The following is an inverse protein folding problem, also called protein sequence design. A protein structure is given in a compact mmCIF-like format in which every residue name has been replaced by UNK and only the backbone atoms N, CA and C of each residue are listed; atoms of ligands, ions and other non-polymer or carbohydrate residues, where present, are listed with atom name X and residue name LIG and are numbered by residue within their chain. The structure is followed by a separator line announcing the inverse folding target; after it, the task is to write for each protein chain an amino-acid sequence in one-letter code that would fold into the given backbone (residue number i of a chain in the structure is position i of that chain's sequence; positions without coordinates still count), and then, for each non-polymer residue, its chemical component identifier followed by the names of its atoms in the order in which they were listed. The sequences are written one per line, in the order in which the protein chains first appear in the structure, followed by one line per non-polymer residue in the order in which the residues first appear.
data_IF_239892644603
#
_entry.id   IF_239892644603
#
_cell.length_a   1.000
_cell.length_b   1.000
_cell.length_c   1.000
_cell.angle_alpha   90.00
_cell.angle_beta   90.00
_cell.angle_gamma   90.00
#
_symmetry.space_group_name_H-M   'P 1'
#
loop_
_entity.id
_entity.type
_entity.pdbx_description
1 polymer ?
#
# COMPACT_ATOMS: atom_id res chain seq x y z
N UNK A 1 0.73 48.82 25.53
CA UNK A 1 -0.30 47.92 25.03
C UNK A 1 0.14 47.19 23.88
N UNK A 2 0.50 48.11 22.75
CA UNK A 2 0.85 47.22 21.07
C UNK A 2 1.96 46.52 21.36
N UNK A 3 3.03 46.65 21.81
CA UNK A 3 4.26 45.96 21.88
C UNK A 3 4.10 44.60 22.42
N UNK A 4 3.10 44.55 23.36
CA UNK A 4 3.08 42.95 24.16
C UNK A 4 1.96 42.52 23.01
N UNK A 5 1.27 43.06 22.22
CA UNK A 5 0.64 42.42 20.86
C UNK A 5 1.35 42.06 19.86
N UNK A 6 2.49 42.98 19.54
CA UNK A 6 3.46 42.89 18.71
C UNK A 6 4.38 41.58 18.72
N UNK A 7 5.21 41.14 20.11
CA UNK A 7 6.09 40.51 20.57
C UNK A 7 5.00 39.24 20.97
N UNK A 8 4.02 39.47 20.95
CA UNK A 8 3.43 37.99 20.90
C UNK A 8 3.52 37.41 19.18
N UNK A 9 2.71 38.19 18.42
CA UNK A 9 2.65 38.04 17.36
C UNK A 9 4.36 37.57 16.63
N UNK A 10 5.47 38.28 17.18
CA UNK A 10 6.59 37.61 16.44
C UNK A 10 7.20 36.04 16.98
N UNK A 11 6.99 36.08 18.03
CA UNK A 11 6.89 34.66 18.91
C UNK A 11 6.27 33.74 18.38
N UNK A 12 5.05 34.03 18.01
CA UNK A 12 4.21 32.97 17.38
C UNK A 12 4.62 32.64 16.01
N UNK A 13 5.19 33.58 15.15
CA UNK A 13 5.57 33.35 14.03
C UNK A 13 7.05 32.44 13.88
N UNK A 14 8.08 33.06 14.60
CA UNK A 14 9.20 32.38 14.93
C UNK A 14 9.01 30.94 15.38
N UNK A 15 8.57 30.47 16.05
CA UNK A 15 7.89 29.35 16.98
C UNK A 15 7.20 28.55 15.44
N UNK A 16 6.10 29.11 14.83
CA UNK A 16 5.77 28.33 13.57
C UNK A 16 6.84 27.99 12.80
N UNK A 17 7.43 28.88 12.28
CA UNK A 17 8.52 28.59 11.22
C UNK A 17 9.87 27.89 11.94
N UNK A 18 10.33 27.66 13.00
CA UNK A 18 11.28 26.99 13.41
C UNK A 18 10.14 25.38 13.55
N UNK A 19 9.04 25.36 14.16
CA UNK A 19 8.30 23.85 13.99
C UNK A 19 8.08 23.29 12.72
N UNK A 20 7.97 24.52 11.51
CA UNK A 20 7.79 24.12 10.04
C UNK A 20 9.17 23.44 9.57
N UNK A 21 10.58 24.23 9.57
CA UNK A 21 11.95 23.83 9.30
C UNK A 21 12.02 22.50 10.26
N UNK A 22 11.96 22.20 11.57
CA UNK A 22 12.05 21.14 11.92
C UNK A 22 11.06 20.19 12.03
N UNK A 23 10.20 20.25 11.26
CA UNK A 23 9.08 19.05 10.71
C UNK A 23 9.60 17.83 10.49
N UNK A 24 10.96 17.85 10.02
CA UNK A 24 11.21 16.31 9.49
C UNK A 24 12.12 15.48 10.85
N UNK A 25 12.60 15.69 11.84
CA UNK A 25 12.76 15.60 12.49
C UNK A 25 11.76 14.93 13.96
N UNK A 26 10.42 15.68 13.69
CA UNK A 26 9.62 15.49 14.82
C UNK A 26 8.70 14.77 14.19
N UNK A 27 8.14 14.81 13.11
CA UNK A 27 6.94 14.48 12.39
C UNK A 27 7.25 12.56 12.48
N UNK A 28 8.19 11.90 12.20
CA UNK A 28 8.10 10.68 12.84
C UNK A 28 7.88 10.16 13.76
N UNK A 29 8.09 10.85 15.04
CA UNK A 29 7.81 10.81 16.66
C UNK A 29 6.49 10.73 16.61
N UNK A 30 5.67 11.57 16.05
CA UNK A 30 4.07 11.24 16.17
C UNK A 30 2.78 10.61 15.14
N UNK A 31 3.21 9.27 16.39
CA UNK A 31 2.18 7.88 16.00
C UNK A 31 1.05 8.02 15.16
N UNK A 32 0.71 8.54 15.22
CA UNK A 32 -1.23 9.23 15.01
C UNK A 32 -1.67 10.07 14.15
N UNK A 33 -0.94 11.05 13.96
CA UNK A 33 -1.34 12.22 13.84
C UNK A 33 -1.58 12.59 12.13
N UNK A 34 -0.01 11.80 11.56
CA UNK A 34 0.20 11.81 10.04
C UNK A 34 -0.74 10.34 9.70
N UNK A 35 -1.35 11.00 8.29
CA UNK A 35 -1.65 9.91 7.53
C UNK A 35 -0.21 9.15 6.97
N UNK A 36 0.11 8.02 6.47
CA UNK A 36 1.22 7.42 6.23
C UNK A 36 0.73 8.48 4.77
N UNK A 37 2.50 8.65 3.89
CA UNK A 37 2.62 8.89 2.94
C UNK A 37 1.72 8.85 2.10
N UNK A 38 0.70 10.11 1.24
CA UNK A 38 -0.44 9.90 0.58
C UNK A 38 -0.20 9.28 -0.33
N UNK A 39 0.52 9.43 -1.31
CA UNK A 39 1.15 8.57 -2.50
C UNK A 39 2.66 7.18 -1.83
N UNK A 40 2.30 6.14 -1.81
CA UNK A 40 3.72 5.28 -1.97
C UNK A 40 3.60 4.69 -3.38
N UNK A 41 4.76 5.10 -4.11
CA UNK A 41 5.32 5.24 -5.34
C UNK A 41 5.05 3.40 -5.33
N UNK A 42 4.32 2.85 -6.18
CA UNK A 42 4.09 1.68 -6.71
C UNK A 42 5.79 1.35 -7.76
N UNK A 43 6.44 0.58 -7.86
CA UNK A 43 7.53 -0.63 -8.30
C UNK A 43 6.64 -0.26 -10.23
N UNK A 44 7.15 -0.10 -10.94
CA UNK A 44 7.35 0.44 -12.12
C UNK A 44 7.65 -0.11 -13.08
N UNK A 45 8.57 -1.01 -13.06
CA UNK A 45 9.46 -2.34 -13.22
C UNK A 45 9.52 -3.76 -12.68
N UNK A 46 9.76 -4.63 -13.42
CA UNK A 46 9.77 -5.82 -13.19
C UNK A 46 11.12 -6.29 -11.97
N UNK A 47 12.03 -5.03 -12.11
CA UNK A 47 13.05 -5.67 -11.10
C UNK A 47 12.49 -4.91 -9.91
N UNK A 48 11.99 -3.73 -9.93
CA UNK A 48 11.24 -3.05 -8.77
C UNK A 48 9.67 -4.05 -8.04
N UNK A 49 9.54 -4.39 -8.93
CA UNK A 49 8.75 -5.89 -8.78
C UNK A 49 9.26 -6.81 -7.47
N UNK A 50 9.86 -6.80 -8.29
CA UNK A 50 11.01 -8.02 -6.76
C UNK A 50 11.59 -7.56 -5.75
N UNK A 51 12.39 -6.78 -5.68
CA UNK A 51 12.79 -5.82 -4.58
C UNK A 51 11.77 -5.61 -3.35
N UNK A 52 10.39 -5.09 -4.25
CA UNK A 52 9.09 -4.87 -3.31
C UNK A 52 8.41 -6.28 -3.10
N UNK A 53 9.12 -7.65 -3.14
CA UNK A 53 8.60 -8.96 -2.41
C UNK A 53 7.80 -9.64 -3.32
N UNK A 54 7.24 -8.83 -4.66
CA UNK A 54 5.87 -8.91 -5.43
C UNK A 54 6.56 -10.53 -5.94
N UNK A 55 7.36 -11.59 -5.24
CA UNK A 55 7.83 -12.84 -6.44
C UNK A 55 7.89 -13.72 -5.38
N UNK A 56 7.17 -14.86 -5.82
CA UNK A 56 7.72 -16.41 -5.07
C UNK A 56 8.07 -17.71 -5.72
N UNK A 57 8.65 -18.99 -5.11
CA UNK A 57 8.57 -20.00 -6.11
C UNK A 57 7.62 -20.30 -7.61
N UNK A 58 6.66 -20.19 -6.99
CA UNK A 58 5.50 -20.74 -8.05
C UNK A 58 5.21 -19.06 -8.87
N UNK A 59 5.66 -18.34 -8.75
CA UNK A 59 5.58 -16.88 -9.37
C UNK A 59 7.23 -16.28 -9.82
N UNK A 60 7.72 -16.54 -10.76
CA UNK A 60 9.11 -15.81 -10.92
C UNK A 60 9.32 -15.02 -11.96
N UNK A 61 9.41 -14.05 -11.91
CA UNK A 61 9.83 -12.58 -12.74
C UNK A 61 11.34 -12.47 -12.71
N UNK A 62 12.08 -12.99 -12.41
CA UNK A 62 13.45 -13.13 -12.94
C UNK A 62 13.93 -12.54 -14.80
N UNK A 63 12.68 -14.20 -15.31
CA UNK A 63 13.08 -13.92 -16.60
C UNK A 63 12.61 -12.66 -17.67
N UNK A 64 11.67 -11.48 -17.30
CA UNK A 64 11.25 -10.64 -17.51
C UNK A 64 12.23 -9.47 -17.47
N UNK A 65 12.79 -9.28 -16.30
CA UNK A 65 14.04 -8.79 -16.09
C UNK A 65 14.59 -8.15 -17.62
N UNK A 66 15.19 -8.66 -18.56
CA UNK A 66 16.42 -8.63 -19.31
C UNK A 66 15.13 -8.38 -20.82
N UNK A 67 13.83 -8.20 -21.18
CA UNK A 67 13.78 -8.43 -22.53
C UNK A 67 12.32 -8.10 -22.20
N UNK A 68 11.45 -8.17 -21.35
CA UNK A 68 9.88 -8.13 -21.38
C UNK A 68 9.52 -6.79 -21.65
N UNK A 69 8.93 -6.06 -22.66
CA UNK A 69 8.17 -4.95 -22.93
C UNK A 69 6.90 -5.10 -22.30
N UNK A 70 6.49 -5.61 -21.95
CA UNK A 70 4.97 -5.57 -21.47
C UNK A 70 4.88 -4.77 -19.73
N UNK A 71 4.00 -4.22 -20.05
CA UNK A 71 3.63 -3.56 -18.99
C UNK A 71 3.70 -3.65 -17.17
N UNK A 72 3.57 -5.09 -17.52
CA UNK A 72 4.17 -5.92 -16.10
C UNK A 72 3.22 -6.33 -15.82
N UNK A 73 3.00 -6.40 -13.96
CA UNK A 73 2.14 -6.71 -12.96
C UNK A 73 0.59 -5.69 -13.00
N UNK A 74 -0.52 -5.83 -12.81
CA UNK A 74 -1.44 -4.61 -12.85
C UNK A 74 -1.02 -3.94 -11.56
N UNK A 75 -1.65 -2.67 -11.64
CA UNK A 75 -0.88 -1.62 -10.57
C UNK A 75 -1.94 -1.77 -9.14
N UNK A 76 -3.35 -1.62 -9.81
CA UNK A 76 -4.24 -2.26 -8.62
C UNK A 76 -4.26 -3.07 -8.08
N UNK A 77 -3.71 -4.58 -8.36
CA UNK A 77 -3.83 -5.58 -8.02
C UNK A 77 -2.43 -5.27 -7.13
N UNK A 78 -1.38 -4.50 -7.52
CA UNK A 78 0.07 -4.50 -6.55
C UNK A 78 -0.20 -3.84 -5.34
N UNK A 79 -0.82 -2.83 -5.48
CA UNK A 79 -1.13 -2.28 -4.57
C UNK A 79 -2.39 -3.17 -3.73
N UNK A 80 -2.86 -3.77 -3.59
CA UNK A 80 -4.16 -4.77 -2.77
C UNK A 80 -2.74 -5.74 -1.95
N UNK A 81 -2.19 -6.48 -2.67
CA UNK A 81 -1.58 -7.24 -2.23
C UNK A 81 -0.47 -6.26 -1.32
N UNK A 82 0.07 -5.81 -1.96
CA UNK A 82 1.47 -5.11 -0.48
C UNK A 82 0.85 -4.34 0.22
N UNK A 83 -0.52 -3.88 0.44
CA UNK A 83 -1.50 -3.35 1.59
C UNK A 83 -1.41 -4.59 3.04
N UNK A 84 -2.26 -5.79 1.57
CA UNK A 84 -2.16 -6.95 2.59
C UNK A 84 -1.30 -8.02 3.11
N UNK A 85 0.42 -7.52 2.78
CA UNK A 85 1.42 -8.34 2.97
C UNK A 85 1.74 -7.67 4.38
N UNK A 86 1.44 -6.15 4.16
CA UNK A 86 2.15 -4.75 5.28
C UNK A 86 0.87 -5.21 6.62
N UNK A 87 -0.77 -5.16 6.06
CA UNK A 87 -1.29 -5.50 7.28
C UNK A 87 -1.16 -6.72 8.25
N UNK A 88 -1.33 -7.87 7.45
CA UNK A 88 -1.49 -9.31 7.58
C UNK A 88 0.35 -9.93 8.20
N UNK A 89 1.29 -9.34 7.88
CA UNK A 89 2.68 -9.49 8.46
C UNK A 89 3.19 -10.91 7.17
N UNK A 90 2.29 -11.24 6.15
CA UNK A 90 2.36 -12.51 5.57
C UNK A 90 2.92 -12.03 4.09
N UNK A 91 3.83 -12.99 3.65
CA UNK A 91 4.70 -13.57 2.51
C UNK A 91 3.30 -13.13 1.00
N UNK A 92 3.80 -12.72 0.02
CA UNK A 92 3.15 -12.52 -1.39
C UNK A 92 1.91 -13.55 -1.74
N UNK A 93 2.37 -14.96 -1.73
CA UNK A 93 1.62 -15.91 -2.04
C UNK A 93 0.16 -16.12 -1.01
N UNK A 94 0.64 -16.31 0.34
CA UNK A 94 -0.46 -15.81 1.19
C UNK A 94 -1.38 -14.38 0.50
N UNK A 95 -0.59 -13.15 1.03
CA UNK A 95 -1.24 -11.72 0.23
C UNK A 95 -2.29 -12.09 -0.86
N UNK A 96 -2.00 -13.06 -1.46
CA UNK A 96 -2.35 -13.47 -2.92
C UNK A 96 -3.55 -14.33 -2.92
N UNK A 97 -3.34 -15.32 -2.12
CA UNK A 97 -4.64 -15.89 -1.83
C UNK A 97 -5.79 -15.64 -0.90
N UNK A 98 -5.73 -14.28 -0.42
CA UNK A 98 -6.15 -14.00 1.13
C UNK A 98 -6.95 -12.64 0.36
N UNK A 99 -6.27 -11.78 -0.77
CA UNK A 99 -7.10 -11.29 -1.91
C UNK A 99 -8.22 -11.86 -2.73
N UNK A 100 -7.57 -12.86 -3.49
CA UNK A 100 -8.78 -13.70 -4.36
C UNK A 100 -9.79 -14.07 -3.03
N UNK A 101 -9.17 -14.36 -2.24
CA UNK A 101 -10.88 -15.13 -1.08
C UNK A 101 -11.53 -14.11 -0.94
N UNK A 102 -10.79 -12.93 -0.93
CA UNK A 102 -11.51 -11.59 -0.63
C UNK A 102 -12.50 -11.14 -1.79
N UNK A 103 -11.84 -11.60 -3.43
CA UNK A 103 -12.77 -11.21 -4.12
C UNK A 103 -13.82 -12.16 -4.45
N UNK A 104 -13.48 -13.45 -4.71
CA UNK A 104 -14.57 -14.48 -4.25
C UNK A 104 -16.00 -14.14 -3.21
N UNK A 105 -15.74 -13.93 -2.37
CA UNK A 105 -16.69 -13.26 -1.11
C UNK A 105 -17.50 -12.45 -1.41
N UNK A 106 -16.56 -11.58 -1.79
CA UNK A 106 -17.48 -10.01 -2.57
C UNK A 106 -18.64 -10.26 -3.92
N UNK A 107 -17.77 -11.27 -4.52
CA UNK A 107 -18.64 -11.87 -5.70
C UNK A 107 -19.76 -13.14 -5.38
N UNK A 108 -19.92 -12.95 -3.72
CA UNK A 108 -20.99 -13.97 -3.73
C UNK A 108 -20.45 -16.00 -4.60
N UNK A 109 -19.02 -15.67 -4.29
CA UNK A 109 -18.01 -17.03 -4.58
C UNK A 109 -17.68 -17.45 -3.10
N UNK A 110 -18.12 -19.12 -2.69
CA UNK A 110 -17.28 -19.52 -1.29
C UNK A 110 -15.70 -19.60 -1.99
N UNK A 111 -15.35 -20.01 -0.71
CA UNK A 111 -14.10 -19.93 -0.48
C UNK A 111 -13.97 -21.49 -0.87
N UNK A 112 -14.56 -22.31 -1.39
CA UNK A 112 -14.09 -24.01 -2.05
C UNK A 112 -14.40 -22.95 -3.55
N UNK A 113 -14.52 -21.91 -4.29
CA UNK A 113 -14.52 -21.83 -5.59
C UNK A 113 -15.88 -21.62 -6.01
N UNK A 114 -17.08 -21.98 -5.24
CA UNK A 114 -18.34 -22.38 -5.63
C UNK A 114 -19.17 -21.56 -5.42
N UNK A 115 -20.26 -21.09 -6.50
CA UNK A 115 -21.01 -19.86 -6.58
C UNK A 115 -21.56 -20.04 -5.10
N UNK A 116 -22.15 -19.07 -4.56
CA UNK A 116 -23.63 -18.95 -3.83
C UNK A 116 -24.75 -19.12 -3.81
N UNK A 117 -25.09 -18.74 -5.60
CA UNK A 117 -26.61 -18.13 -6.49
C UNK A 117 -27.37 -20.05 -5.90
N UNK A 118 -28.23 -19.53 -5.45
CA UNK A 118 -29.30 -20.81 -5.58
C UNK A 118 -29.45 -21.59 -6.85
N UNK A 119 -29.42 -21.27 -8.02
CA UNK A 119 -29.73 -21.44 -9.39
C UNK A 119 -28.29 -21.25 -10.05
N UNK A 120 -27.11 -21.86 -9.46
CA UNK A 120 -26.16 -22.17 -9.69
C UNK A 120 -26.02 -24.11 -9.56
N UNK A 121 -25.98 -24.48 -11.13
CA UNK A 121 -25.98 -25.97 -11.51
C UNK A 121 -25.03 -25.98 -11.98
N UNK A 122 -24.00 -27.47 -11.52
CA UNK A 122 -22.45 -27.73 -11.39
C UNK A 122 -22.55 -29.15 -11.89
N UNK A 123 -21.37 -29.95 -12.95
CA UNK A 123 -21.30 -31.19 -13.28
C UNK A 123 -20.30 -31.43 -12.91
N UNK A 124 -20.18 -33.13 -12.02
CA UNK A 124 -19.12 -33.41 -11.63
C UNK A 124 -19.06 -34.57 -12.11
#
# INVERSE_FOLDING_TARGET
MGYMLYSIALFVFAVGTSLYLTRARWIPLLPRIAPGPLYQRLPTSFRDDIEAGLHSSDFDLTGNVEGDSRQGLDDAGKKEVLRIMKRKNVGFDEARRLLMQERFSKAGVGSDGVPRDPKFVSFS
#
